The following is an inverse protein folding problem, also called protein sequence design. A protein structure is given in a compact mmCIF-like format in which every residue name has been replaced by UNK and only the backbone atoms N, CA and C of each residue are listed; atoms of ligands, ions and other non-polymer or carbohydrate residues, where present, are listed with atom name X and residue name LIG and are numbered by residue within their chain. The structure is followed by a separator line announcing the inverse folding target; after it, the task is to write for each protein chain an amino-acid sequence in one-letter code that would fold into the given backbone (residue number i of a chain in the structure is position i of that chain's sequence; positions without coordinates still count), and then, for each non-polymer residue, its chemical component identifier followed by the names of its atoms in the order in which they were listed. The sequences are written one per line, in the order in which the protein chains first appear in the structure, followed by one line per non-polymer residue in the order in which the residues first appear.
data_IF_342757265480
#
_entry.id   IF_342757265480
#
_cell.length_a   1.000
_cell.length_b   1.000
_cell.length_c   1.000
_cell.angle_alpha   90.00
_cell.angle_beta   90.00
_cell.angle_gamma   90.00
#
_symmetry.space_group_name_H-M   'P 1'
#
loop_
_entity.id
_entity.type
_entity.pdbx_description
1 polymer ?
#
# COMPACT_ATOMS: atom_id res chain seq x y z
N UNK A 1 -36.35 -27.29 82.88
CA UNK A 1 -36.67 -26.45 81.95
C UNK A 1 -35.92 -25.31 81.45
N UNK A 2 -35.24 -25.35 80.39
CA UNK A 2 -34.62 -24.14 80.10
C UNK A 2 -34.37 -24.36 78.59
N UNK A 3 -34.93 -24.09 77.82
CA UNK A 3 -34.55 -23.89 76.37
C UNK A 3 -33.75 -23.65 75.85
N UNK A 4 -33.22 -24.24 74.32
CA UNK A 4 -32.13 -23.81 73.46
C UNK A 4 -32.20 -23.03 72.58
N UNK A 5 -31.52 -22.03 72.64
CA UNK A 5 -31.97 -20.58 71.68
C UNK A 5 -31.13 -21.42 69.91
N UNK A 6 -31.96 -21.59 69.29
CA UNK A 6 -31.05 -21.58 67.43
C UNK A 6 -30.56 -20.26 66.89
N UNK A 7 -29.49 -20.53 66.66
CA UNK A 7 -29.07 -19.32 66.24
C UNK A 7 -28.80 -19.29 64.21
N UNK A 8 -30.19 -18.78 64.22
CA UNK A 8 -30.21 -19.05 62.66
C UNK A 8 -28.94 -17.97 62.12
N UNK A 9 -27.97 -18.23 60.81
CA UNK A 9 -27.15 -17.40 60.05
C UNK A 9 -27.93 -17.51 58.93
N UNK A 10 -28.46 -15.78 58.94
CA UNK A 10 -28.86 -15.60 57.73
C UNK A 10 -27.63 -15.28 56.80
N UNK A 11 -27.99 -16.11 55.88
CA UNK A 11 -26.66 -15.63 54.32
C UNK A 11 -27.43 -13.94 53.66
N UNK A 12 -26.41 -13.37 53.82
CA UNK A 12 -26.85 -11.82 52.88
C UNK A 12 -26.25 -12.61 51.37
N UNK A 13 -26.94 -12.75 50.21
CA UNK A 13 -26.71 -12.80 49.10
C UNK A 13 -26.16 -10.80 48.49
N UNK A 14 -24.85 -11.25 49.00
CA UNK A 14 -24.49 -9.80 48.28
C UNK A 14 -24.59 -10.27 46.39
N UNK A 15 -25.19 -9.66 45.71
CA UNK A 15 -25.88 -9.06 44.67
C UNK A 15 -24.49 -8.63 44.07
N UNK A 16 -23.50 -9.28 43.47
CA UNK A 16 -22.40 -8.15 42.49
C UNK A 16 -22.88 -7.65 41.54
N UNK A 17 -22.86 -6.63 41.43
CA UNK A 17 -23.06 -4.97 40.67
C UNK A 17 -21.87 -5.85 39.56
N UNK A 18 -22.11 -6.52 38.79
CA UNK A 18 -21.19 -6.70 37.91
C UNK A 18 -21.49 -5.44 36.72
N UNK A 19 -20.74 -4.35 36.76
CA UNK A 19 -20.27 -3.20 36.09
C UNK A 19 -19.81 -3.58 34.88
N UNK A 20 -20.92 -3.67 34.37
CA UNK A 20 -20.58 -3.96 32.38
C UNK A 20 -19.91 -2.83 32.12
N UNK A 21 -18.02 -3.40 31.60
CA UNK A 21 -17.24 -2.29 31.53
C UNK A 21 -18.32 -1.95 30.26
N UNK A 22 -18.48 -0.66 29.80
CA UNK A 22 -19.50 -0.08 28.90
C UNK A 22 -18.23 0.55 27.96
N UNK A 23 -17.85 -0.63 27.04
CA UNK A 23 -16.49 -0.18 25.93
C UNK A 23 -17.86 1.54 25.39
N UNK A 24 -16.91 2.22 25.46
CA UNK A 24 -17.25 3.69 25.61
C UNK A 24 -16.83 3.33 24.03
N UNK A 25 -18.61 3.18 23.13
CA UNK A 25 -18.64 3.41 21.78
C UNK A 25 -18.03 5.02 20.94
N UNK A 26 -16.77 5.02 20.43
CA UNK A 26 -16.77 6.76 19.99
C UNK A 26 -16.94 6.22 17.97
N UNK A 27 -17.89 7.32 17.98
CA UNK A 27 -17.86 7.51 16.31
C UNK A 27 -16.57 8.17 15.78
N UNK A 28 -16.05 8.10 14.61
CA UNK A 28 -15.22 8.56 13.79
C UNK A 28 -15.17 8.89 12.75
N UNK A 29 -15.25 9.82 11.63
CA UNK A 29 -15.29 10.29 9.96
C UNK A 29 -14.07 10.32 9.96
N UNK A 30 -13.41 9.11 8.71
CA UNK A 30 -12.84 9.92 8.06
C UNK A 30 -13.23 10.54 6.78
N UNK A 31 -11.96 10.91 5.95
CA UNK A 31 -12.26 12.08 5.02
C UNK A 31 -11.07 11.86 4.11
N UNK A 32 -11.24 11.12 2.59
CA UNK A 32 -10.02 11.30 1.48
C UNK A 32 -10.51 12.09 0.41
N UNK A 33 -9.62 12.35 -0.69
CA UNK A 33 -10.08 12.95 -1.50
C UNK A 33 -9.29 12.12 -2.51
N UNK A 34 -9.87 11.82 -3.49
CA UNK A 34 -9.37 11.29 -4.98
C UNK A 34 -8.43 12.62 -5.93
N UNK A 35 -7.18 11.96 -5.84
CA UNK A 35 -6.24 13.18 -6.84
C UNK A 35 -6.95 13.88 -7.73
N UNK A 36 -7.32 15.11 -8.34
CA UNK A 36 -7.43 15.68 -9.49
C UNK A 36 -6.90 15.91 -10.59
N UNK A 37 -5.12 15.40 -10.36
CA UNK A 37 -3.94 15.18 -11.04
C UNK A 37 -3.91 14.50 -11.67
N UNK A 38 -3.31 14.41 -12.99
CA UNK A 38 -3.06 13.87 -14.26
C UNK A 38 -1.48 13.61 -13.90
N UNK A 39 -0.91 13.78 -12.99
CA UNK A 39 0.85 13.53 -12.59
C UNK A 39 0.84 12.53 -11.98
N UNK A 40 1.61 11.78 -12.68
CA UNK A 40 2.22 10.15 -12.04
C UNK A 40 4.11 9.75 -11.73
N UNK A 41 4.72 9.70 -10.89
CA UNK A 41 5.62 9.18 -11.15
C UNK A 41 5.95 7.74 -10.63
N UNK A 42 6.46 6.96 -11.71
CA UNK A 42 6.64 5.41 -11.74
C UNK A 42 8.08 4.99 -11.49
N UNK A 43 7.98 4.40 -10.30
CA UNK A 43 9.42 3.71 -10.17
C UNK A 43 9.32 2.17 -10.75
N UNK A 44 9.61 1.63 -11.87
CA UNK A 44 10.12 0.49 -12.07
C UNK A 44 11.22 -0.46 -10.59
N UNK A 45 11.35 -1.19 -9.94
CA UNK A 45 12.15 -1.46 -9.09
C UNK A 45 12.17 -3.34 -9.78
N UNK A 46 13.42 -3.45 -10.71
CA UNK A 46 13.48 -5.03 -11.29
C UNK A 46 14.56 -5.33 -10.52
N UNK A 47 14.14 -7.01 -10.48
CA UNK A 47 14.93 -7.78 -10.15
C UNK A 47 15.77 -8.06 -11.11
N UNK A 48 17.30 -8.21 -10.78
CA UNK A 48 18.56 -8.66 -11.45
C UNK A 48 18.97 -9.50 -11.09
N UNK A 49 18.51 -10.82 -10.44
CA UNK A 49 19.26 -11.88 -10.41
C UNK A 49 18.94 -12.83 -11.16
N UNK A 50 19.79 -13.94 -10.95
CA UNK A 50 19.84 -15.15 -11.89
C UNK A 50 19.16 -15.71 -12.62
N UNK A 51 17.69 -15.54 -11.71
CA UNK A 51 16.39 -16.20 -12.51
C UNK A 51 15.32 -15.33 -12.90
N UNK A 52 15.44 -14.14 -13.07
CA UNK A 52 14.50 -13.18 -13.76
C UNK A 52 14.75 -13.01 -15.31
N UNK A 53 15.35 -13.78 -16.16
CA UNK A 53 15.66 -13.54 -17.41
C UNK A 53 14.35 -13.76 -17.87
N UNK A 54 13.57 -14.25 -18.00
CA UNK A 54 12.16 -14.36 -18.56
C UNK A 54 10.98 -13.82 -18.15
N UNK A 55 11.19 -13.36 -16.93
CA UNK A 55 10.20 -12.41 -16.40
C UNK A 55 10.94 -10.64 -17.07
N UNK A 56 11.79 -10.26 -17.03
CA UNK A 56 12.10 -8.87 -17.38
C UNK A 56 11.96 -9.21 -19.04
N UNK A 57 12.17 -10.20 -19.90
CA UNK A 57 11.68 -10.38 -21.22
C UNK A 57 10.07 -10.42 -21.19
N UNK A 58 9.53 -10.35 -20.25
CA UNK A 58 7.55 -10.84 -20.58
C UNK A 58 7.45 -9.36 -20.44
N UNK A 59 7.80 -8.60 -19.30
CA UNK A 59 7.49 -7.31 -18.90
C UNK A 59 7.48 -6.39 -19.76
N UNK A 60 9.27 -6.87 -20.93
CA UNK A 60 9.13 -5.93 -22.19
C UNK A 60 8.67 -6.06 -23.32
N UNK A 61 7.90 -7.44 -23.35
CA UNK A 61 7.38 -7.72 -24.56
C UNK A 61 5.47 -7.31 -24.21
N UNK A 62 5.10 -6.93 -23.32
CA UNK A 62 4.17 -6.71 -22.74
C UNK A 62 4.06 -4.92 -22.01
N UNK A 63 5.22 -4.38 -21.95
CA UNK A 63 5.44 -3.05 -21.65
C UNK A 63 4.74 -1.81 -22.68
N UNK A 64 5.08 -2.16 -23.82
CA UNK A 64 4.11 -1.24 -24.93
C UNK A 64 2.23 -0.86 -24.20
N UNK A 65 1.64 -1.90 -23.76
CA UNK A 65 0.70 -2.00 -23.54
C UNK A 65 0.33 -0.88 -22.17
N UNK A 66 1.65 -1.54 -21.45
CA UNK A 66 1.57 -0.31 -20.04
C UNK A 66 1.63 1.10 -20.57
N UNK A 67 2.86 1.46 -21.39
CA UNK A 67 2.57 2.38 -21.50
C UNK A 67 1.58 3.59 -22.74
N UNK A 68 0.95 2.81 -23.38
CA UNK A 68 0.18 3.16 -24.35
C UNK A 68 -1.45 2.87 -23.31
N UNK A 69 -1.20 2.82 -22.12
CA UNK A 69 -3.02 3.14 -20.95
C UNK A 69 -2.43 4.39 -20.35
N UNK A 70 -1.21 4.78 -20.35
CA UNK A 70 -0.62 6.38 -19.88
C UNK A 70 -0.98 7.23 -20.79
N UNK A 71 -0.86 6.88 -22.35
CA UNK A 71 -1.07 7.76 -23.49
C UNK A 71 -2.52 7.99 -23.76
N UNK A 72 -2.80 6.62 -23.82
CA UNK A 72 -4.53 6.94 -23.57
C UNK A 72 -5.17 7.80 -22.67
N UNK A 73 -4.74 7.80 -21.57
CA UNK A 73 -5.58 8.14 -19.85
C UNK A 73 -5.21 9.69 -20.23
N UNK A 74 -3.62 10.39 -21.24
CA UNK A 74 -3.31 11.82 -21.58
C UNK A 74 -2.39 11.98 -19.92
N UNK A 75 -1.82 10.95 -19.40
CA UNK A 75 -0.90 11.41 -18.29
C UNK A 75 0.13 11.97 -18.19
N UNK A 76 0.38 12.88 -17.53
CA UNK A 76 2.05 13.56 -17.32
C UNK A 76 2.64 12.75 -16.41
N UNK A 77 3.57 12.01 -16.97
CA UNK A 77 4.51 10.98 -16.20
C UNK A 77 5.76 11.14 -16.57
N UNK A 78 6.60 11.06 -15.06
CA UNK A 78 7.72 10.83 -15.15
C UNK A 78 7.71 8.65 -14.86
N UNK A 79 8.75 8.35 -15.42
CA UNK A 79 9.13 7.22 -15.72
C UNK A 79 10.55 6.92 -15.09
N UNK A 80 10.79 6.08 -14.22
CA UNK A 80 12.58 5.50 -13.68
C UNK A 80 12.26 4.27 -13.62
N UNK A 81 13.56 3.73 -13.92
CA UNK A 81 13.69 1.97 -13.21
C UNK A 81 15.05 1.94 -12.47
N UNK A 82 15.14 0.89 -11.54
CA UNK A 82 16.17 1.05 -11.25
C UNK A 82 16.40 -0.83 -10.87
N UNK A 83 17.60 -1.41 -10.31
CA UNK A 83 16.99 -2.63 -9.66
C UNK A 83 17.17 -2.91 -8.00
N UNK A 84 16.72 -4.14 -8.03
CA UNK A 84 16.65 -4.60 -6.65
C UNK A 84 18.35 -4.66 -5.88
N UNK A 85 19.50 -4.81 -6.71
CA UNK A 85 20.91 -5.25 -5.72
C UNK A 85 20.81 -3.88 -5.54
N UNK A 86 20.23 -3.82 -4.12
CA UNK A 86 21.57 -2.52 -2.81
C UNK A 86 21.90 -3.13 -2.32
N UNK A 87 22.69 -4.06 -3.02
CA UNK A 87 24.64 -4.00 -1.90
C UNK A 87 25.42 -3.34 -1.75
N UNK A 88 25.93 -3.53 -0.84
CA UNK A 88 27.15 -2.19 0.09
C UNK A 88 27.94 -1.97 -1.53
N UNK A 89 28.49 -2.62 -2.16
CA UNK A 89 29.47 -2.51 -3.60
C UNK A 89 28.49 -2.26 -4.91
N UNK A 90 27.60 -1.99 -4.94
CA UNK A 90 26.67 -1.53 -6.01
C UNK A 90 26.92 -0.24 -5.88
N UNK A 91 27.99 0.82 -6.03
CA UNK A 91 28.04 2.23 -6.16
C UNK A 91 26.74 3.09 -7.12
N UNK A 92 25.95 2.57 -7.51
CA UNK A 92 24.99 2.36 -8.34
C UNK A 92 23.67 2.24 -7.58
N UNK A 93 23.57 1.57 -6.95
CA UNK A 93 22.47 1.09 -5.79
C UNK A 93 21.22 2.44 -5.74
N UNK A 94 20.14 2.35 -5.95
CA UNK A 94 18.89 3.28 -5.98
C UNK A 94 19.21 4.48 -7.09
N UNK A 95 20.30 4.23 -7.98
CA UNK A 95 20.21 5.36 -9.01
C UNK A 95 19.21 5.02 -9.81
N UNK A 96 18.92 6.04 -10.35
CA UNK A 96 17.96 5.89 -12.12
C UNK A 96 18.56 5.42 -13.37
N UNK A 97 18.43 4.16 -13.72
CA UNK A 97 18.69 3.55 -14.55
C UNK A 97 18.70 4.43 -16.01
N UNK A 98 19.83 4.28 -17.13
CA UNK A 98 19.92 4.44 -18.40
C UNK A 98 20.01 6.74 -18.89
N UNK A 99 20.33 6.57 -19.70
CA UNK A 99 19.96 8.43 -20.03
C UNK A 99 19.50 8.77 -21.30
N UNK A 100 18.31 10.04 -21.17
CA UNK A 100 17.74 10.27 -19.65
C UNK A 100 17.32 9.59 -18.95
N UNK A 101 18.11 10.43 -17.45
CA UNK A 101 17.38 9.16 -16.09
C UNK A 101 16.03 9.17 -15.95
N UNK A 102 15.40 9.93 -16.30
CA UNK A 102 14.08 9.83 -15.93
C UNK A 102 13.33 9.98 -17.82
N UNK A 103 12.21 9.39 -17.46
CA UNK A 103 11.55 9.25 -18.89
C UNK A 103 10.57 9.59 -18.82
N UNK A 104 10.11 11.21 -19.64
CA UNK A 104 9.07 12.03 -19.63
C UNK A 104 7.92 11.35 -20.71
N UNK A 105 6.84 12.33 -20.71
CA UNK A 105 5.79 12.22 -21.52
C UNK A 105 5.81 13.94 -22.19
N UNK A 106 6.77 14.83 -21.76
CA UNK A 106 6.89 16.02 -22.28
C UNK A 106 6.85 16.42 -23.76
N UNK A 107 7.76 15.42 -24.64
CA UNK A 107 8.00 15.52 -25.96
C UNK A 107 6.34 15.32 -26.77
N UNK A 108 5.27 14.78 -25.86
CA UNK A 108 4.31 14.94 -26.49
C UNK A 108 3.44 15.97 -26.52
N UNK A 109 3.61 17.19 -25.53
CA UNK A 109 3.73 18.56 -25.82
C UNK A 109 3.79 19.40 -26.88
N UNK A 110 5.14 18.92 -27.17
CA UNK A 110 5.64 20.04 -28.57
C UNK A 110 4.65 19.74 -29.63
N UNK A 111 3.96 18.07 -29.59
CA UNK A 111 3.48 17.96 -30.68
C UNK A 111 4.12 16.87 -31.74
N UNK A 112 5.23 16.88 -31.28
CA UNK A 112 6.04 15.94 -32.37
C UNK A 112 6.35 14.45 -31.55
N UNK A 113 5.25 13.45 -32.16
CA UNK A 113 5.47 12.27 -31.22
C UNK A 113 6.66 11.37 -31.55
N UNK A 114 6.77 11.96 -33.04
CA UNK A 114 8.11 11.26 -33.42
C UNK A 114 9.63 11.43 -32.35
N UNK A 115 9.51 12.34 -32.04
CA UNK A 115 10.71 12.21 -31.09
C UNK A 115 10.80 11.85 -29.88
N UNK A 116 9.17 11.23 -29.41
CA UNK A 116 8.93 10.60 -28.06
C UNK A 116 9.73 9.12 -28.15
N UNK A 117 10.95 9.18 -27.50
CA UNK A 117 11.14 8.02 -27.58
C UNK A 117 11.31 6.79 -25.82
N UNK A 118 10.55 7.73 -25.40
CA UNK A 118 10.15 6.61 -24.03
C UNK A 118 9.73 5.33 -23.37
N UNK A 119 9.00 4.72 -25.00
CA UNK A 119 8.64 4.01 -25.00
C UNK A 119 10.01 2.45 -25.13
N UNK A 120 10.69 2.77 -26.68
CA UNK A 120 11.93 2.48 -26.62
C UNK A 120 12.54 2.37 -25.41
N UNK A 121 12.86 3.63 -25.11
CA UNK A 121 13.54 3.82 -23.31
C UNK A 121 13.50 3.05 -22.38
N UNK A 122 12.10 2.87 -22.26
CA UNK A 122 11.06 1.50 -21.19
C UNK A 122 11.91 0.47 -21.68
N UNK A 123 11.44 -0.24 -22.45
CA UNK A 123 11.45 -1.65 -22.74
C UNK A 123 13.33 -1.89 -22.96
N UNK A 124 14.28 -1.31 -23.50
CA UNK A 124 15.60 -1.16 -23.39
C UNK A 124 16.27 -1.46 -21.83
N UNK A 125 15.64 -0.63 -20.94
CA UNK A 125 15.95 -0.57 -19.38
C UNK A 125 15.20 -1.50 -18.67
N UNK A 126 14.16 -2.51 -19.30
CA UNK A 126 13.83 -3.63 -18.23
C UNK A 126 14.44 -4.44 -18.55
N UNK A 127 15.92 -4.80 -19.39
CA UNK A 127 16.37 -5.95 -19.41
C UNK A 127 17.54 -5.34 -18.88
N UNK A 128 17.72 -5.63 -17.64
CA UNK A 128 19.13 -5.13 -16.60
C UNK A 128 20.33 -6.17 -17.09
N UNK A 129 19.78 -7.39 -17.24
CA UNK A 129 20.36 -8.93 -16.47
C UNK A 129 20.33 -8.92 -15.51
N UNK A 130 21.22 -10.05 -15.40
CA UNK A 130 20.74 -11.24 -14.16
C UNK A 130 22.21 -10.88 -13.49
N UNK A 131 22.97 -10.27 -13.50
CA UNK A 131 24.63 -10.24 -12.51
C UNK A 131 23.90 -9.50 -11.15
N UNK A 132 23.05 -9.24 -10.47
CA UNK A 132 22.67 -8.71 -9.05
C UNK A 132 22.93 -9.30 -8.04
N UNK A 133 22.65 -8.82 -7.29
CA UNK A 133 22.75 -9.44 -5.93
C UNK A 133 22.08 -10.70 -5.80
N UNK A 134 22.41 -12.04 -4.54
CA UNK A 134 21.52 -12.64 -4.23
C UNK A 134 20.43 -11.91 -2.94
N UNK A 135 20.56 -10.68 -2.06
CA UNK A 135 19.94 -9.95 -1.22
C UNK A 135 19.26 -9.24 -1.65
N UNK A 136 17.72 -9.56 -2.53
CA UNK A 136 17.10 -8.76 -3.25
C UNK A 136 16.81 -7.59 -2.21
N UNK A 137 16.72 -6.43 -2.65
CA UNK A 137 16.31 -5.06 -1.43
C UNK A 137 15.42 -4.15 -2.06
N UNK A 138 14.99 -4.86 -2.66
CA UNK A 138 13.59 -3.72 -3.20
C UNK A 138 12.76 -2.73 -2.88
N UNK A 139 12.39 -3.08 -1.69
CA UNK A 139 11.99 -1.64 -0.66
C UNK A 139 12.98 -0.91 -0.15
N UNK A 140 14.26 -1.26 0.46
CA UNK A 140 15.07 -0.45 0.33
C UNK A 140 15.28 0.65 -0.20
N UNK A 141 15.61 -0.26 -1.75
CA UNK A 141 16.63 0.74 -2.65
C UNK A 141 15.24 1.32 -3.30
N UNK A 142 13.72 1.61 -3.42
CA UNK A 142 12.59 1.68 -3.97
C UNK A 142 12.65 3.44 -2.72
N UNK A 143 12.60 3.17 -1.72
CA UNK A 143 12.75 4.19 -0.70
C UNK A 143 14.42 5.01 -0.71
N UNK A 144 15.60 4.55 -1.34
CA UNK A 144 16.50 5.32 -1.52
C UNK A 144 16.58 6.50 -2.24
N UNK A 145 15.98 6.08 -3.62
CA UNK A 145 15.57 6.37 -4.72
C UNK A 145 14.65 7.55 -4.80
N UNK A 146 14.13 7.74 -3.76
CA UNK A 146 12.75 9.00 -4.09
C UNK A 146 13.07 9.99 -2.75
N UNK A 147 14.31 9.61 -2.19
CA UNK A 147 14.50 10.56 -0.70
C UNK A 147 15.91 11.35 -1.01
N UNK A 148 16.43 12.27 -0.45
CA UNK A 148 17.41 12.51 -0.23
C UNK A 148 18.74 11.45 0.24
N UNK A 149 19.97 11.56 -0.31
CA UNK A 149 20.54 12.69 -1.07
C UNK A 149 20.49 12.36 -2.67
N UNK A 150 20.11 11.26 -2.96
CA UNK A 150 19.69 10.61 -4.30
C UNK A 150 18.48 11.22 -5.03
N UNK A 151 17.46 11.77 -4.31
CA UNK A 151 16.00 12.54 -5.04
C UNK A 151 17.09 14.44 -5.06
N UNK A 152 17.63 14.49 -4.94
CA UNK A 152 18.45 15.78 -4.80
C UNK A 152 19.51 16.00 -5.61
N UNK A 153 20.38 14.51 -6.18
CA UNK A 153 21.56 14.88 -7.07
C UNK A 153 21.10 13.82 -8.39
N UNK A 154 21.55 12.47 -8.43
CA UNK A 154 21.67 11.23 -9.52
C UNK A 154 20.04 11.55 -10.23
N UNK A 155 18.98 11.35 -9.07
CA UNK A 155 17.91 11.31 -9.62
C UNK A 155 16.91 12.53 -9.32
N UNK A 156 17.57 13.56 -9.21
CA UNK A 156 16.93 15.01 -9.44
C UNK A 156 15.90 14.68 -10.07
N UNK A 157 14.58 15.23 -10.69
CA UNK A 157 13.63 15.61 -11.09
C UNK A 157 12.71 14.74 -10.95
N UNK A 158 13.06 13.38 -10.40
CA UNK A 158 12.07 12.51 -10.83
C UNK A 158 10.60 12.59 -9.82
N UNK A 159 10.88 12.75 -8.63
CA UNK A 159 9.61 13.07 -7.67
C UNK A 159 9.53 14.45 -7.60
N UNK A 160 7.73 14.66 -8.07
CA UNK A 160 7.20 15.93 -8.67
C UNK A 160 6.28 16.35 -7.53
N UNK A 161 5.65 17.51 -6.94
CA UNK A 161 5.11 17.93 -6.44
C UNK A 161 3.60 17.48 -7.19
N UNK A 162 2.72 17.31 -5.99
CA UNK A 162 1.31 16.58 -6.27
C UNK A 162 0.92 15.83 -7.09
N UNK A 163 2.08 14.79 -7.61
CA UNK A 163 2.19 13.61 -8.83
C UNK A 163 1.73 12.77 -7.57
N UNK A 164 1.19 11.39 -7.82
CA UNK A 164 0.81 10.34 -7.83
C UNK A 164 2.47 9.52 -7.68
N UNK A 165 2.87 9.32 -6.50
CA UNK A 165 3.97 8.07 -6.86
C UNK A 165 3.92 6.51 -7.27
N UNK A 166 3.89 5.90 -8.05
CA UNK A 166 3.65 4.06 -8.28
C UNK A 166 5.20 3.40 -8.30
N UNK A 167 5.01 2.96 -7.48
CA UNK A 167 6.55 1.82 -7.19
C UNK A 167 5.95 0.65 -7.98
N UNK A 168 6.77 0.10 -9.00
CA UNK A 168 6.19 -1.05 -9.50
C UNK A 168 7.32 -2.54 -8.78
N UNK A 169 7.33 -3.20 -8.32
CA UNK A 169 8.33 -4.25 -7.94
C UNK A 169 7.46 -5.35 -9.12
N UNK A 170 9.32 -5.72 -9.47
CA UNK A 170 9.28 -7.35 -10.32
C UNK A 170 10.45 -8.10 -9.86
N UNK A 171 9.96 -9.68 -8.92
CA UNK A 171 10.74 -10.39 -8.30
C UNK A 171 10.53 -11.22 -7.98
N UNK A 172 10.64 -12.41 -8.02
CA UNK A 172 10.57 -14.02 -8.08
C UNK A 172 11.01 -13.89 -6.74
N UNK A 173 11.47 -13.20 -5.80
CA UNK A 173 12.12 -13.51 -4.59
C UNK A 173 11.11 -12.81 -3.29
N UNK A 174 11.65 -12.88 -2.15
CA UNK A 174 11.15 -11.90 -0.81
C UNK A 174 12.27 -11.21 -0.88
N UNK A 175 11.49 -9.55 0.04
CA UNK A 175 12.41 -8.56 0.15
C UNK A 175 13.26 -8.89 1.12
N UNK A 176 14.47 -8.22 1.03
CA UNK A 176 15.90 -8.54 2.31
C UNK A 176 16.16 -7.13 2.75
N UNK A 177 15.26 -6.16 2.70
CA UNK A 177 15.58 -4.80 3.04
C UNK A 177 16.19 -4.99 4.57
N UNK A 178 17.46 -4.57 4.94
CA UNK A 178 17.78 -4.75 6.33
C UNK A 178 18.41 -3.29 6.87
N UNK A 179 18.41 -2.29 6.47
CA UNK A 179 19.10 -1.08 6.38
C UNK A 179 20.86 -1.44 6.84
N UNK A 180 21.39 -2.81 6.38
CA UNK A 180 22.91 -3.09 7.08
C UNK A 180 22.83 -3.19 8.07
N UNK A 181 21.90 -3.62 8.76
CA UNK A 181 21.78 -4.80 10.03
C UNK A 181 22.70 -6.54 9.83
N UNK A 182 22.17 -6.98 8.59
CA UNK A 182 22.66 -8.37 8.40
C UNK A 182 24.54 -7.99 8.19
N UNK A 183 24.75 -7.09 7.44
CA UNK A 183 26.28 -6.39 7.29
C UNK A 183 26.71 -7.64 5.62
N UNK A 184 28.38 -7.07 5.68
CA UNK A 184 28.97 -6.96 4.18
C UNK A 184 29.26 -7.92 4.03
N UNK A 185 29.02 -9.63 4.89
CA UNK A 185 29.07 -11.03 4.99
C UNK A 185 27.89 -11.45 4.72
N UNK A 186 26.73 -11.30 4.60
CA UNK A 186 25.44 -11.92 4.71
C UNK A 186 25.25 -12.53 3.23
N UNK A 187 24.45 -13.57 3.08
CA UNK A 187 23.93 -13.94 1.74
C UNK A 187 22.46 -14.21 1.81
N UNK A 188 22.32 -14.61 0.89
CA UNK A 188 20.45 -14.44 0.48
C UNK A 188 19.84 -15.47 1.55
N UNK A 189 20.23 -16.15 2.09
CA UNK A 189 19.91 -17.28 3.01
C UNK A 189 20.02 -16.43 4.20
N UNK A 190 20.80 -15.46 4.66
CA UNK A 190 20.33 -14.53 6.08
C UNK A 190 19.08 -13.36 5.56
N UNK A 191 18.28 -13.74 4.58
CA UNK A 191 17.18 -12.77 4.09
C UNK A 191 15.96 -13.87 5.24
N UNK A 192 16.38 -15.18 4.96
CA UNK A 192 14.90 -16.14 5.33
C UNK A 192 15.64 -16.44 6.69
N UNK A 193 16.86 -17.01 7.17
CA UNK A 193 16.98 -17.30 8.65
C UNK A 193 17.28 -16.22 9.64
N UNK A 194 17.60 -15.05 9.24
CA UNK A 194 17.28 -13.69 10.10
C UNK A 194 16.32 -12.75 10.07
N UNK A 195 15.33 -13.12 9.71
CA UNK A 195 13.91 -12.73 9.50
C UNK A 195 13.98 -11.23 10.48
N UNK A 196 13.93 -11.15 11.66
CA UNK A 196 14.37 -10.70 12.69
C UNK A 196 15.27 -9.22 12.82
N UNK A 197 16.41 -9.36 11.80
CA UNK A 197 17.12 -7.94 10.86
C UNK A 197 16.69 -7.42 10.56
N UNK A 198 15.74 -8.01 9.26
CA UNK A 198 15.01 -7.23 8.37
C UNK A 198 14.28 -5.93 8.87
N UNK A 199 14.56 -4.92 8.17
CA UNK A 199 13.45 -3.87 8.67
C UNK A 199 12.04 -3.66 8.71
N UNK A 200 11.17 -3.60 9.17
CA UNK A 200 10.09 -3.93 9.17
C UNK A 200 9.38 -3.44 8.06
N UNK A 201 8.16 -3.65 7.38
CA UNK A 201 7.96 -3.64 5.75
C UNK A 201 6.53 -2.18 6.23
N UNK A 202 6.24 -1.63 7.10
CA UNK A 202 5.08 -0.57 7.82
C UNK A 202 6.50 0.16 8.33
N UNK A 203 7.54 0.13 8.63
CA UNK A 203 8.79 1.27 8.88
C UNK A 203 9.18 1.77 7.46
N UNK A 204 9.29 1.04 6.56
CA UNK A 204 9.07 1.42 5.38
C UNK A 204 8.71 1.82 4.60
N UNK A 205 7.44 1.82 4.54
CA UNK A 205 5.83 2.18 3.85
C UNK A 205 5.78 3.61 4.41
N UNK A 206 5.65 3.68 5.88
CA UNK A 206 5.74 4.98 6.71
C UNK A 206 6.65 5.99 6.01
N UNK A 207 7.97 5.44 5.79
CA UNK A 207 9.36 6.03 5.24
C UNK A 207 9.17 6.67 3.77
N UNK A 208 8.43 5.80 3.21
CA UNK A 208 8.39 6.46 1.74
C UNK A 208 7.04 7.24 1.85
N UNK A 209 6.11 7.05 2.72
CA UNK A 209 5.15 8.29 2.72
C UNK A 209 5.80 9.48 3.19
N UNK A 210 6.37 9.57 4.13
CA UNK A 210 6.99 10.74 4.46
C UNK A 210 7.90 11.26 3.55
N UNK A 211 8.98 10.57 2.49
CA UNK A 211 9.86 11.04 1.94
C UNK A 211 8.79 11.99 0.59
N UNK A 212 7.82 10.95 0.31
CA UNK A 212 7.11 11.55 -0.57
C UNK A 212 6.08 13.08 -0.21
N UNK A 213 5.61 13.05 0.92
CA UNK A 213 5.08 14.42 2.19
C UNK A 213 6.23 15.16 1.75
N UNK A 214 7.51 15.20 2.35
CA UNK A 214 8.58 16.31 2.31
C UNK A 214 8.63 16.76 0.52
N UNK A 215 8.56 15.78 -0.51
CA UNK A 215 8.82 16.08 -1.95
C UNK A 215 7.48 16.86 -2.51
N UNK A 216 6.62 17.45 -1.62
CA UNK A 216 5.35 18.12 -2.04
C UNK A 216 4.07 17.27 -2.08
N UNK A 217 4.25 16.32 -1.08
CA UNK A 217 2.93 15.57 -1.23
C UNK A 217 2.48 14.48 -2.43
N UNK A 218 1.34 14.21 -2.51
CA UNK A 218 0.93 13.26 -2.86
C UNK A 218 0.72 12.19 -2.71
N UNK A 219 -0.23 11.23 -3.26
CA UNK A 219 -0.34 9.65 -2.82
C UNK A 219 0.97 8.98 -3.08
N UNK A 220 1.07 8.44 -2.30
CA UNK A 220 2.42 6.43 -2.62
C UNK A 220 1.53 5.29 -2.94
N UNK A 221 1.47 4.29 -3.85
CA UNK A 221 0.97 3.35 -4.31
C UNK A 221 1.66 2.52 -4.78
N UNK A 222 2.00 1.29 -3.98
CA UNK A 222 3.07 0.50 -4.45
C UNK A 222 2.11 -1.01 -4.92
N UNK A 223 2.36 -1.19 -6.63
CA UNK A 223 2.05 -2.66 -6.89
C UNK A 223 3.20 -3.68 -6.86
N UNK A 224 2.91 -5.17 -7.33
CA UNK A 224 3.90 -5.64 -7.84
C UNK A 224 3.55 -6.75 -8.39
N UNK A 225 4.16 -7.45 -9.78
CA UNK A 225 4.72 -8.66 -10.06
C UNK A 225 5.44 -10.08 -9.18
N UNK A 226 4.89 -10.18 -8.54
CA UNK A 226 5.86 -10.87 -7.17
C UNK A 226 5.49 -12.40 -6.74
N UNK A 227 6.15 -13.54 -6.53
CA UNK A 227 6.00 -14.66 -6.38
C UNK A 227 4.88 -15.14 -5.28
N UNK A 228 3.83 -15.70 -5.78
CA UNK A 228 2.77 -16.42 -4.76
C UNK A 228 2.69 -17.01 -3.79
N UNK A 229 1.93 -17.30 -3.06
CA UNK A 229 2.18 -17.71 -1.84
C UNK A 229 2.16 -19.48 -2.05
N UNK A 230 0.91 -19.46 -3.06
CA UNK A 230 0.84 -21.43 -3.27
C UNK A 230 1.72 -21.09 -4.77
N UNK A 231 2.96 -22.56 -4.85
CA UNK A 231 3.90 -22.81 -5.53
C UNK A 231 3.29 -23.60 -6.95
N UNK A 232 1.68 -23.56 -7.03
CA UNK A 232 1.15 -24.64 -8.25
C UNK A 232 1.82 -24.19 -9.59
N UNK A 233 2.43 -24.95 -9.61
CA UNK A 233 3.55 -24.71 -11.83
C UNK A 233 4.51 -23.45 -11.49
N UNK A 234 4.83 -23.24 -10.22
CA UNK A 234 5.98 -22.39 -10.06
C UNK A 234 7.22 -22.16 -9.26
N UNK A 235 7.57 -23.59 -9.19
CA UNK A 235 9.02 -23.75 -8.32
C UNK A 235 9.94 -23.14 -8.64
N UNK A 236 10.20 -22.14 -9.46
CA UNK A 236 11.08 -21.27 -9.03
C UNK A 236 11.48 -19.85 -8.31
N UNK A 237 9.51 -19.53 -8.69
CA UNK A 237 9.59 -18.07 -7.66
C UNK A 237 9.54 -19.09 -5.91
N UNK A 238 9.73 -17.89 -5.16
CA UNK A 238 9.58 -17.58 -3.60
C UNK A 238 8.61 -16.56 -3.47
N UNK A 239 7.65 -16.84 -2.74
CA UNK A 239 6.74 -16.08 -1.84
C UNK A 239 7.20 -14.76 -1.89
N UNK A 240 6.42 -13.75 -2.40
CA UNK A 240 7.14 -12.26 -2.15
C UNK A 240 6.40 -11.69 -1.09
N UNK A 241 6.02 -12.33 0.31
CA UNK A 241 5.47 -11.82 1.25
C UNK A 241 5.51 -10.40 1.98
N UNK A 242 6.80 -9.71 2.23
CA UNK A 242 7.13 -8.77 2.60
C UNK A 242 6.63 -7.37 1.29
N UNK A 243 6.77 -7.85 -0.40
CA UNK A 243 6.06 -6.90 -0.97
C UNK A 243 4.55 -7.21 -1.00
N UNK A 244 3.78 -8.09 -1.17
CA UNK A 244 2.66 -8.35 -0.77
C UNK A 244 2.34 -7.31 0.32
N UNK A 245 2.55 -7.09 1.72
CA UNK A 245 2.27 -6.21 2.94
C UNK A 245 2.26 -5.43 2.36
N UNK A 246 3.36 -4.65 1.68
CA UNK A 246 3.61 -3.27 1.29
C UNK A 246 2.54 -2.78 0.05
N UNK A 247 2.48 -3.75 -0.87
CA UNK A 247 1.29 -3.29 -2.01
C UNK A 247 -0.22 -3.03 -1.11
N UNK A 248 -0.36 -4.12 -0.38
CA UNK A 248 -1.71 -3.65 0.52
C UNK A 248 -1.53 -2.66 1.46
N UNK A 249 -0.18 -2.19 2.03
CA UNK A 249 -0.44 -1.06 2.75
C UNK A 249 -0.53 0.25 1.95
N UNK A 250 -0.29 0.15 0.99
CA UNK A 250 -0.27 1.01 -0.39
C UNK A 250 -1.20 1.02 -1.65
N UNK A 251 -1.97 -0.05 -1.37
CA UNK A 251 -3.12 0.57 -2.29
C UNK A 251 -3.27 -0.03 -3.62
N UNK A 252 -2.39 -1.15 -4.15
CA UNK A 252 -1.64 -1.08 -5.47
C UNK A 252 -1.77 -2.54 -5.62
N UNK A 253 -1.58 -2.98 -7.03
CA UNK A 253 -2.02 -3.98 -8.09
C UNK A 253 -1.10 -5.10 -7.61
N UNK A 254 -1.45 -6.26 -6.95
CA UNK A 254 -0.82 -7.63 -6.99
C UNK A 254 -0.89 -8.38 -8.01
N UNK A 255 0.11 -8.75 -8.54
CA UNK A 255 -0.16 -9.96 -9.64
C UNK A 255 0.88 -10.87 -9.78
N UNK A 256 0.73 -12.03 -9.96
CA UNK A 256 0.90 -13.22 -9.67
C UNK A 256 1.86 -12.96 -11.38
N UNK A 257 3.50 -13.31 -10.59
CA UNK A 257 4.98 -13.38 -11.59
C UNK A 257 5.21 -14.83 -12.63
N UNK A 258 4.36 -15.74 -12.32
CA UNK A 258 4.21 -16.94 -12.42
C UNK A 258 3.42 -17.06 -14.02
N UNK A 259 2.53 -16.01 -14.18
CA UNK A 259 1.70 -16.22 -15.47
C UNK A 259 2.70 -16.25 -17.15
N UNK A 260 2.36 -16.16 -17.63
CA UNK A 260 2.74 -16.52 -18.99
C UNK A 260 2.65 -15.72 -20.10
N UNK A 261 1.51 -14.95 -19.93
CA UNK A 261 1.26 -13.60 -20.31
C UNK A 261 0.76 -12.21 -19.44
N UNK A 262 1.65 -11.23 -19.53
CA UNK A 262 2.06 -10.01 -18.45
C UNK A 262 0.87 -8.82 -18.93
N UNK A 263 0.23 -9.00 -20.29
CA UNK A 263 -0.23 -8.08 -21.04
C UNK A 263 -1.86 -7.61 -20.24
N UNK A 264 -2.66 -8.61 -19.59
CA UNK A 264 -3.66 -8.54 -18.53
C UNK A 264 -3.18 -7.34 -17.25
N UNK A 265 -1.90 -8.43 -16.89
CA UNK A 265 -1.21 -7.54 -15.79
C UNK A 265 -0.73 -5.87 -16.49
N UNK A 266 -0.23 -5.43 -17.07
CA UNK A 266 -0.05 -4.34 -17.40
C UNK A 266 -1.20 -3.52 -18.20
N UNK A 267 -2.38 -3.77 -18.54
CA UNK A 267 -3.54 -2.94 -18.36
C UNK A 267 -3.84 -2.80 -16.69
N UNK A 268 -3.46 -3.77 -15.88
CA UNK A 268 -4.24 -3.48 -14.89
C UNK A 268 -3.04 -2.43 -14.14
N UNK A 269 -1.82 -2.48 -14.19
CA UNK A 269 -1.00 -1.38 -13.96
C UNK A 269 -0.67 -0.19 -14.28
N UNK A 270 -1.02 -0.14 -15.90
CA UNK A 270 -1.38 1.50 -16.41
C UNK A 270 -2.55 2.19 -15.83
N UNK A 271 -3.57 0.87 -15.96
CA UNK A 271 -4.89 2.01 -15.05
C UNK A 271 -4.87 2.48 -13.85
N UNK A 272 -3.65 1.25 -12.66
CA UNK A 272 -3.86 2.23 -11.56
C UNK A 272 -2.84 3.18 -11.45
N UNK A 273 -1.88 3.32 -12.47
CA UNK A 273 -1.01 4.83 -12.72
C UNK A 273 -1.95 5.87 -13.05
N UNK A 274 -3.26 5.49 -13.42
CA UNK A 274 -4.34 7.01 -13.59
C UNK A 274 -4.58 7.39 -12.30
N UNK A 275 -3.76 6.81 -11.44
CA UNK A 275 -4.07 7.18 -9.70
C UNK A 275 -5.45 7.03 -9.13
N UNK A 276 -6.33 6.32 -10.15
CA UNK A 276 -7.59 5.93 -9.28
C UNK A 276 -7.86 4.92 -8.43
N UNK A 277 -7.75 5.75 -6.94
CA UNK A 277 -7.62 4.67 -5.91
C UNK A 277 -8.56 3.96 -5.01
N UNK A 278 -8.45 2.53 -5.05
CA UNK A 278 -9.81 1.85 -5.03
C UNK A 278 -9.79 1.32 -3.34
N UNK A 279 -8.63 1.89 -2.32
CA UNK A 279 -8.75 1.67 -1.27
C UNK A 279 -8.29 2.77 -0.23
N UNK A 280 -8.82 2.72 0.36
CA UNK A 280 -8.86 3.99 1.49
C UNK A 280 -8.36 3.70 2.80
N UNK A 281 -7.35 4.03 3.70
CA UNK A 281 -6.42 3.48 5.02
C UNK A 281 -7.40 3.98 6.20
N UNK A 282 -8.67 3.61 7.02
CA UNK A 282 -9.18 4.51 7.84
C UNK A 282 -7.98 4.54 9.22
N UNK A 283 -8.26 5.84 10.17
CA UNK A 283 -7.21 6.05 11.14
C UNK A 283 -7.68 5.47 11.60
N UNK A 284 -8.43 4.34 12.20
CA UNK A 284 -8.49 3.08 13.18
C UNK A 284 -9.35 2.28 12.57
N UNK A 285 -9.13 0.74 13.00
CA UNK A 285 -9.76 -0.08 12.83
C UNK A 285 -11.51 0.14 13.08
N UNK A 286 -12.68 -0.20 12.12
CA UNK A 286 -13.95 -0.48 12.46
C UNK A 286 -14.09 -1.27 13.67
N UNK A 287 -15.51 -0.86 14.10
CA UNK A 287 -15.48 -2.22 14.91
C UNK A 287 -17.01 -2.11 15.14
N UNK A 288 -17.14 -3.92 15.11
CA UNK A 288 -19.00 -3.85 15.54
C UNK A 288 -19.44 -4.29 16.30
N UNK A 289 -20.31 -3.47 16.72
CA UNK A 289 -21.03 -3.21 17.87
C UNK A 289 -23.04 -4.35 18.24
N UNK A 290 -22.27 -5.54 17.67
CA UNK A 290 -23.09 -5.96 16.88
C UNK A 290 -24.16 -6.73 18.48
N UNK A 291 -23.47 -6.59 19.64
CA UNK A 291 -24.40 -6.85 20.77
C UNK A 291 -24.67 -5.66 21.69
N UNK A 292 -24.41 -4.41 21.64
CA UNK A 292 -24.68 -4.18 22.45
C UNK A 292 -25.91 -3.35 22.41
N UNK A 293 -26.91 -3.19 23.32
CA UNK A 293 -28.49 -3.20 24.13
C UNK A 293 -28.59 -2.01 23.74
N UNK A 294 -27.56 -0.72 23.48
CA UNK A 294 -27.73 0.53 23.56
C UNK A 294 -27.85 0.82 21.59
N UNK A 295 -27.31 0.32 20.94
CA UNK A 295 -27.79 0.14 19.53
C UNK A 295 -28.80 0.44 18.92
N UNK A 296 -29.66 1.29 18.32
CA UNK A 296 -31.38 0.89 17.60
C UNK A 296 -30.95 -0.10 16.67
N UNK A 297 -31.61 -0.90 16.45
CA UNK A 297 -31.88 -2.21 15.44
C UNK A 297 -31.65 -1.75 14.06
N UNK A 298 -32.12 -0.40 14.23
CA UNK A 298 -31.77 0.81 12.58
C UNK A 298 -30.58 1.36 12.47
N UNK A 299 -29.51 1.28 13.17
CA UNK A 299 -28.11 1.68 13.11
C UNK A 299 -26.98 0.56 13.47
N UNK A 300 -27.46 -0.80 13.37
CA UNK A 300 -27.07 -1.81 13.50
C UNK A 300 -26.29 -2.14 12.30
N UNK A 301 -27.21 -2.07 11.00
CA UNK A 301 -26.60 -3.32 9.78
C UNK A 301 -25.71 -2.58 8.95
N UNK A 302 -25.19 -1.31 8.60
CA UNK A 302 -24.13 -0.86 8.28
C UNK A 302 -23.02 0.10 9.03
N UNK A 303 -21.87 -0.84 9.06
CA UNK A 303 -20.99 -0.12 9.74
C UNK A 303 -19.57 -0.56 9.02
N UNK A 304 -18.68 -0.09 8.00
CA UNK A 304 -18.57 1.28 8.29
C UNK A 304 -19.97 1.83 7.54
N UNK A 305 -20.14 3.08 7.30
CA UNK A 305 -20.88 3.86 6.36
C UNK A 305 -20.01 4.94 5.20
N UNK A 306 -20.28 4.48 4.04
CA UNK A 306 -19.60 5.41 3.30
C UNK A 306 -20.56 6.25 2.27
N UNK A 307 -20.14 7.19 1.98
CA UNK A 307 -20.15 8.20 1.27
C UNK A 307 -19.24 8.90 0.34
N UNK A 308 -19.45 8.74 -1.19
CA UNK A 308 -18.59 9.96 -2.24
C UNK A 308 -19.83 11.13 -2.49
N UNK A 309 -18.95 11.64 -2.76
CA UNK A 309 -19.41 13.13 -3.67
C UNK A 309 -18.10 13.48 -4.69
N UNK A 310 -18.78 13.26 -6.03
CA UNK A 310 -18.23 13.36 -7.41
C UNK A 310 -18.38 14.90 -7.51
N UNK A 311 -17.05 14.96 -8.55
CA UNK A 311 -16.62 16.61 -8.75
C UNK A 311 -18.39 16.95 -9.37
N UNK A 312 -19.04 18.04 -8.80
CA UNK A 312 -20.36 18.82 -8.94
C UNK A 312 -21.34 17.54 -9.03
N UNK A 313 -21.15 16.62 -8.23
CA UNK A 313 -22.57 15.88 -7.97
C UNK A 313 -22.80 16.41 -6.34
N UNK A 314 -23.91 15.10 -6.07
CA UNK A 314 -24.19 15.34 -4.83
C UNK A 314 -24.00 13.69 -3.66
N UNK A 315 -23.63 14.57 -2.35
CA UNK A 315 -23.15 13.71 -1.72
C UNK A 315 -23.94 12.23 -2.00
N UNK A 316 -23.77 11.03 -2.20
CA UNK A 316 -24.45 9.85 -2.37
C UNK A 316 -23.75 8.54 -1.39
N UNK A 317 -24.80 8.05 -0.26
CA UNK A 317 -24.05 6.95 0.30
C UNK A 317 -24.07 5.83 -0.94
N UNK A 318 -22.67 5.00 -0.74
CA UNK A 318 -22.53 3.79 -1.45
C UNK A 318 -22.76 2.65 -0.61
N UNK A 319 -23.21 1.53 -1.03
CA UNK A 319 -23.61 0.01 -0.66
C UNK A 319 -22.54 -1.00 -0.46
N UNK A 320 -22.46 -1.25 0.60
CA UNK A 320 -21.49 -2.60 0.76
C UNK A 320 -21.56 -3.39 0.02
N UNK A 321 -20.81 -3.83 -1.34
CA UNK A 321 -20.99 -5.19 -2.51
C UNK A 321 -19.95 -5.05 -2.77
N UNK A 322 -19.51 -6.62 -2.49
CA UNK A 322 -17.83 -6.91 -3.20
C UNK A 322 -17.41 -7.18 -4.88
N UNK A 323 -19.01 -6.37 -5.84
CA UNK A 323 -18.80 -6.39 -7.23
C UNK A 323 -18.79 -5.17 -7.49
N UNK A 324 -20.13 -4.18 -6.91
CA UNK A 324 -20.27 -2.96 -7.10
C UNK A 324 -20.81 -1.72 -6.25
N UNK A 325 -19.74 -1.80 -4.97
CA UNK A 325 -19.69 -1.40 -4.25
C UNK A 325 -18.87 -0.83 -3.30
N UNK A 326 -18.66 -1.16 -1.68
CA UNK A 326 -16.92 -1.48 -1.14
C UNK A 326 -17.45 -2.49 -0.40
N UNK A 327 -16.13 -3.07 0.17
CA UNK A 327 -15.76 -3.91 1.11
C UNK A 327 -15.23 -3.39 2.09
N UNK A 328 -14.93 -4.31 3.34
CA UNK A 328 -14.14 -3.44 4.63
C UNK A 328 -12.98 -4.74 4.19
N UNK A 329 -11.89 -4.12 4.31
CA UNK A 329 -10.10 -5.22 4.78
C UNK A 329 -9.82 -5.29 5.99
N UNK A 330 -10.41 -5.86 6.94
CA UNK A 330 -9.76 -5.84 8.52
C UNK A 330 -8.65 -5.63 8.53
N UNK A 331 -7.92 -6.47 8.68
CA UNK A 331 -6.32 -6.98 8.46
C UNK A 331 -5.67 -5.45 8.27
N UNK A 332 -6.28 -4.59 7.84
CA UNK A 332 -5.50 -3.49 7.46
C UNK A 332 -6.04 -2.23 7.46
N UNK A 333 -7.46 -2.17 8.19
CA UNK A 333 -8.59 -0.95 8.46
C UNK A 333 -8.91 -0.32 7.18
N UNK A 334 -9.20 -0.88 5.92
CA UNK A 334 -9.57 -0.23 4.90
C UNK A 334 -10.29 -0.51 4.37
N UNK A 335 -11.42 0.80 3.35
CA UNK A 335 -12.31 0.61 3.01
C UNK A 335 -11.53 0.29 1.10
N UNK A 336 -12.04 -0.72 0.57
CA UNK A 336 -12.02 -1.21 -1.15
C UNK A 336 -13.25 -0.36 -1.71
N UNK A 337 -13.42 0.00 -2.96
CA UNK A 337 -13.88 0.52 -4.26
C UNK A 337 -14.06 -0.70 -4.86
N UNK A 338 -15.11 -1.39 -5.12
CA UNK A 338 -15.34 -2.07 -6.45
C UNK A 338 -16.69 -1.48 -7.73
N UNK A 339 -15.55 -1.74 -9.07
CA UNK A 339 -16.65 -1.71 -10.45
C UNK A 339 -16.76 -0.08 -10.50
N UNK A 340 -18.15 -0.09 -10.63
CA UNK A 340 -18.62 1.48 -11.14
C UNK A 340 -18.62 2.53 -10.08
N UNK A 341 -18.12 1.04 -8.58
CA UNK A 341 -18.79 2.82 -7.61
C UNK A 341 -17.52 3.23 -6.92
N UNK A 342 -16.38 2.80 -7.72
CA UNK A 342 -14.68 3.31 -7.76
C UNK A 342 -14.83 5.26 -8.09
N UNK A 343 -14.60 5.89 -6.80
CA UNK A 343 -14.54 7.63 -6.73
C UNK A 343 -13.98 8.02 -8.55
N UNK A 344 -14.41 8.46 -8.82
CA UNK A 344 -13.75 9.06 -10.01
C UNK A 344 -13.09 10.45 -9.42
N UNK A 345 -11.88 11.01 -10.32
CA UNK A 345 -11.28 12.05 -9.73
C UNK A 345 -11.53 13.38 -9.15
N UNK A 346 -10.98 13.96 -8.44
CA UNK A 346 -11.43 14.93 -7.77
C UNK A 346 -12.91 14.71 -6.40
N UNK A 347 -13.28 13.55 -6.68
CA UNK A 347 -14.29 13.08 -5.70
C UNK A 347 -13.48 13.11 -4.01
N UNK A 348 -15.08 12.93 -3.65
CA UNK A 348 -14.52 13.37 -2.22
C UNK A 348 -15.41 12.41 -1.23
N UNK A 349 -14.58 11.38 -0.31
CA UNK A 349 -14.75 9.94 0.17
C UNK A 349 -14.92 10.62 1.90
N UNK A 350 -16.13 10.07 2.25
CA UNK A 350 -16.57 10.47 3.79
C UNK A 350 -16.68 8.88 4.29
N UNK A 351 -16.07 8.18 5.14
CA UNK A 351 -16.36 7.02 5.95
C UNK A 351 -16.28 7.56 7.56
N UNK A 352 -17.62 7.06 7.89
CA UNK A 352 -18.64 6.92 9.18
C UNK A 352 -18.12 5.37 9.63
N UNK A 353 -17.58 5.52 11.21
CA UNK A 353 -17.42 4.10 11.81
C UNK A 353 -17.31 4.58 13.44
N UNK A 354 -17.45 2.92 13.75
CA UNK A 354 -17.20 2.52 14.93
C UNK A 354 -15.56 2.46 15.49
N UNK A 355 -15.20 3.33 17.00
CA UNK A 355 -14.42 2.74 17.12
C UNK A 355 -14.34 2.25 18.80
N UNK A 356 -13.04 1.63 19.73
CA UNK A 356 -12.88 2.20 20.89
C UNK A 356 -12.36 3.30 21.45
N UNK A 357 -13.80 3.85 21.95
CA UNK A 357 -13.28 5.12 23.20
C UNK A 357 -12.07 5.11 24.30
N UNK A 358 -11.32 5.68 24.02
CA UNK A 358 -10.87 5.79 25.81
C UNK A 358 -11.43 5.85 26.97
N UNK A 359 -11.39 4.97 27.99
CA UNK A 359 -11.82 5.01 29.18
C UNK A 359 -11.47 6.64 29.86
N UNK A 360 -12.33 7.74 29.83
CA UNK A 360 -11.47 8.48 30.91
C UNK A 360 -11.52 8.21 31.95
N UNK A 361 -10.65 8.78 32.45
CA UNK A 361 -9.55 8.51 33.99
C UNK A 361 -11.32 8.71 35.03
N UNK A 362 -11.85 8.37 35.58
CA UNK A 362 -12.77 8.28 37.09
C UNK A 362 -12.53 10.08 37.45
N UNK A 363 -13.48 10.64 37.74
CA UNK A 363 -13.12 11.92 38.47
C UNK A 363 -12.12 11.53 39.62
N UNK A 364 -11.37 12.05 40.06
CA UNK A 364 -10.29 12.15 41.29
C UNK A 364 -11.49 12.31 42.10
N UNK A 365 -11.61 11.63 42.95
CA UNK A 365 -12.32 12.01 44.20
C UNK A 365 -11.37 13.04 45.01
N UNK A 366 -12.02 14.12 44.78
CA UNK A 366 -10.98 15.31 46.42
C UNK A 366 -11.30 14.94 47.49
N UNK A 367 -10.51 14.35 47.78
CA UNK A 367 -10.20 13.64 49.31
C UNK A 367 -10.79 15.14 50.31
N UNK A 368 -12.03 15.07 50.59
CA UNK A 368 -12.71 15.49 51.68
C UNK A 368 -11.81 15.01 53.02
N UNK A 369 -10.40 15.53 53.52
CA UNK A 369 -10.59 15.68 54.91
C UNK A 369 -9.54 17.33 54.98
#
# INVERSE_FOLDING_TARGET
MRPALSLSLTFGLLACDQGYDTLNRAVKTDSFDQAPSNKVDILWVIDDSTSMKEEQAAVKAAGADFIAQLETADMDFHLGLITTDGDSTNTKASVLLGTPAVLTSECRDDGNMADCTYADDFTSRVEQGTGGSDQEKGLEVALNAIRPPLSETWNDGFVRDGALLMIIQLTDENDCSDGGRLGPTATGEDCYSSYDMLTPVGDLVAAMRDAKAESGGGEVVMSGIIGPDAVENCDYAVPGGRYRDAIKMLSGVEADICLQDYSPVMQSLGLAATGIMTNFQLSYAAQDFVDDPATPEDESEDNPKVWVTEVGGEKTAVAEDDAEGWSYIEDYAQIQFNGESVPGRGAHIEVEYYTTGAVPDPPTEASAS
#
